data_IF_245031610259
#
_entry.id   IF_245031610259
#
_cell.length_a   1.000
_cell.length_b   1.000
_cell.length_c   1.000
_cell.angle_alpha   90.00
_cell.angle_beta   90.00
_cell.angle_gamma   90.00
#
_symmetry.space_group_name_H-M   'P 1'
#
loop_
_entity.id
_entity.type
_entity.pdbx_description
1 polymer ?
#
# COMPACT_ATOMS: atom_id res chain seq x y z
N UNK A 1 -14.14 1.13 19.40
CA UNK A 1 -13.80 1.17 17.51
C UNK A 1 -13.97 2.33 17.43
N UNK A 2 -13.17 2.72 16.79
CA UNK A 2 -13.53 4.06 15.67
C UNK A 2 -14.32 3.60 14.72
N UNK A 3 -15.36 4.56 14.79
CA UNK A 3 -16.23 4.37 13.45
C UNK A 3 -15.51 4.29 12.23
N UNK A 4 -15.49 4.21 11.37
CA UNK A 4 -15.17 4.22 10.06
C UNK A 4 -15.85 5.80 9.40
N UNK A 5 -14.80 6.67 9.31
CA UNK A 5 -15.35 7.87 9.07
C UNK A 5 -15.37 8.24 7.26
N UNK A 6 -16.89 8.76 7.17
CA UNK A 6 -17.28 8.60 5.92
C UNK A 6 -17.32 10.32 5.91
N UNK A 7 -16.61 10.69 4.67
CA UNK A 7 -17.72 12.17 4.73
C UNK A 7 -17.91 12.68 2.76
N UNK A 8 -19.32 13.07 2.76
CA UNK A 8 -19.36 13.11 1.18
C UNK A 8 -19.86 14.74 1.35
N UNK A 9 -19.81 15.17 0.23
CA UNK A 9 -19.19 16.45 -0.60
C UNK A 9 -20.31 16.68 -1.82
N UNK A 10 -21.81 16.42 -1.57
CA UNK A 10 -22.41 16.49 -3.10
C UNK A 10 -22.39 17.84 -4.68
N UNK A 11 -21.78 18.44 -4.01
CA UNK A 11 -21.28 19.54 -4.89
C UNK A 11 -20.53 19.67 -5.86
N UNK A 12 -19.19 18.43 -5.47
CA UNK A 12 -18.39 17.92 -6.32
C UNK A 12 -18.51 16.78 -6.46
N UNK A 13 -19.55 15.85 -5.94
CA UNK A 13 -20.07 14.36 -6.02
C UNK A 13 -18.72 12.99 -5.71
N UNK A 14 -17.90 14.10 -4.43
CA UNK A 14 -17.26 13.37 -3.89
C UNK A 14 -17.05 12.82 -2.65
N UNK A 15 -16.51 11.40 -2.45
CA UNK A 15 -16.93 10.96 -1.17
C UNK A 15 -15.46 10.49 -0.80
N UNK A 16 -15.35 10.59 0.68
CA UNK A 16 -14.08 10.23 1.07
C UNK A 16 -14.16 9.17 2.68
N UNK A 17 -13.65 7.78 2.11
CA UNK A 17 -13.85 7.18 3.57
C UNK A 17 -12.54 6.78 4.23
N UNK A 18 -12.28 7.03 5.61
CA UNK A 18 -10.89 6.88 5.94
C UNK A 18 -11.11 5.54 6.32
N UNK A 19 -10.37 4.61 5.43
CA UNK A 19 -9.80 3.43 5.90
C UNK A 19 -9.04 3.15 7.06
N UNK A 20 -7.85 3.91 7.18
CA UNK A 20 -7.12 3.58 8.47
C UNK A 20 -6.05 4.81 8.72
N UNK A 21 -5.90 4.78 10.16
CA UNK A 21 -5.28 3.68 10.95
C UNK A 21 -6.55 3.40 11.86
N UNK A 22 -6.67 2.03 11.85
CA UNK A 22 -7.69 1.49 13.19
C UNK A 22 -7.76 1.79 14.38
N UNK A 23 -8.62 1.65 15.34
CA UNK A 23 -8.06 2.15 16.82
C UNK A 23 -6.82 1.04 17.14
N UNK A 24 -7.36 -0.33 16.72
CA UNK A 24 -6.35 -0.87 17.24
C UNK A 24 -4.76 -1.30 16.48
N UNK A 25 -4.78 -0.53 15.50
CA UNK A 25 -3.47 0.33 15.02
C UNK A 25 -2.78 1.20 15.99
N UNK A 26 -3.61 2.15 16.70
CA UNK A 26 -3.14 3.00 17.21
C UNK A 26 -2.94 2.64 18.44
N UNK A 27 -3.49 1.50 18.98
CA UNK A 27 -3.09 1.02 20.42
C UNK A 27 -1.92 0.62 20.41
N UNK A 28 -1.33 -0.49 19.72
CA UNK A 28 -0.45 -1.08 19.47
C UNK A 28 0.45 0.09 18.84
N UNK A 29 0.68 0.78 18.23
CA UNK A 29 1.29 1.58 17.97
C UNK A 29 1.43 2.87 19.41
N UNK A 30 0.53 2.72 20.26
CA UNK A 30 1.31 3.46 21.30
C UNK A 30 2.12 3.20 22.69
N UNK A 31 1.28 1.15 22.30
CA UNK A 31 2.78 -0.03 23.20
C UNK A 31 4.21 0.14 22.75
N UNK A 32 4.32 0.25 21.26
CA UNK A 32 5.29 -0.01 20.95
C UNK A 32 6.05 1.77 20.77
N UNK A 33 5.29 2.72 21.01
CA UNK A 33 5.77 4.20 21.23
C UNK A 33 6.47 3.90 22.56
N UNK A 34 6.07 3.60 23.44
CA UNK A 34 6.74 3.55 25.03
C UNK A 34 7.63 2.73 25.28
N UNK A 35 8.04 1.75 23.95
CA UNK A 35 9.11 0.98 24.12
C UNK A 35 10.02 1.73 23.34
N UNK A 36 9.74 2.40 22.01
CA UNK A 36 10.71 3.13 20.94
C UNK A 36 11.62 3.89 22.19
N UNK A 37 11.29 4.56 23.39
CA UNK A 37 12.21 5.29 23.85
C UNK A 37 12.91 4.78 24.66
N UNK A 38 13.15 3.40 24.70
CA UNK A 38 14.44 2.75 25.02
C UNK A 38 14.91 1.81 23.96
N UNK A 39 16.51 2.23 23.88
CA UNK A 39 17.32 2.19 22.79
C UNK A 39 17.45 0.85 22.05
N UNK A 40 16.84 0.73 21.35
CA UNK A 40 16.67 -0.48 19.86
C UNK A 40 17.97 -0.26 18.88
N UNK A 41 18.98 -1.48 18.79
CA UNK A 41 19.29 -1.96 17.53
C UNK A 41 18.90 -2.82 17.32
N UNK A 42 17.61 -1.83 15.77
CA UNK A 42 17.25 -3.41 15.36
C UNK A 42 18.24 -3.73 14.12
N UNK A 43 19.11 -4.84 14.14
CA UNK A 43 19.70 -5.67 12.94
C UNK A 43 18.51 -6.07 12.23
N UNK A 44 18.68 -4.96 10.91
CA UNK A 44 17.30 -5.42 9.51
C UNK A 44 18.71 -6.36 9.34
N UNK A 45 18.19 -7.79 9.09
CA UNK A 45 18.77 -8.91 7.95
C UNK A 45 18.94 -8.86 6.33
N UNK A 46 19.81 -8.50 5.68
CA UNK A 46 19.42 -8.45 4.19
C UNK A 46 18.86 -10.22 4.31
N UNK A 47 17.88 -9.76 3.72
CA UNK A 47 16.48 -11.18 3.74
C UNK A 47 15.94 -11.07 2.34
N UNK A 48 15.69 -12.47 1.73
CA UNK A 48 14.32 -12.58 0.95
C UNK A 48 13.20 -11.25 1.20
N UNK A 49 12.93 -10.66 -0.23
CA UNK A 49 11.70 -10.13 0.19
C UNK A 49 10.09 -10.04 0.65
N UNK A 50 10.20 -12.04 0.26
CA UNK A 50 8.89 -12.03 0.79
C UNK A 50 9.19 -12.71 2.65
N UNK A 51 10.42 -12.81 3.07
CA UNK A 51 10.87 -12.94 4.48
C UNK A 51 10.53 -11.07 5.57
N UNK A 52 10.68 -10.29 4.24
CA UNK A 52 10.53 -8.68 4.53
C UNK A 52 9.64 -8.23 4.89
N UNK A 53 8.48 -8.81 3.75
CA UNK A 53 7.49 -8.15 3.72
C UNK A 53 6.56 -8.12 4.43
N UNK A 54 5.70 -7.06 4.86
CA UNK A 54 5.27 -6.35 6.48
C UNK A 54 6.43 -6.35 7.18
N UNK A 55 7.03 -6.46 7.47
CA UNK A 55 8.41 -6.03 8.20
C UNK A 55 8.87 -5.36 8.47
N UNK A 56 7.97 -3.72 8.35
CA UNK A 56 7.86 -2.09 9.05
C UNK A 56 7.24 -2.64 10.07
N UNK A 57 8.28 -2.21 11.04
CA UNK A 57 7.33 -1.94 12.75
C UNK A 57 7.54 0.13 12.72
N UNK A 58 7.96 0.73 11.96
CA UNK A 58 8.18 2.23 12.63
C UNK A 58 6.98 3.01 12.71
N UNK A 59 6.73 3.36 13.97
CA UNK A 59 5.59 3.64 14.43
C UNK A 59 4.88 5.03 13.44
N UNK A 60 5.43 5.79 12.94
CA UNK A 60 5.03 6.52 12.14
C UNK A 60 4.05 6.28 10.59
N UNK A 61 5.07 5.20 10.33
CA UNK A 61 4.38 4.78 9.09
C UNK A 61 2.62 3.71 9.48
N UNK A 62 3.06 2.79 10.36
CA UNK A 62 1.74 2.14 10.94
C UNK A 62 0.91 3.21 11.18
N UNK A 63 0.68 4.20 11.47
CA UNK A 63 -0.41 5.51 11.52
C UNK A 63 -0.87 6.20 10.47
N UNK A 64 0.14 5.76 9.23
CA UNK A 64 -0.40 6.55 8.31
C UNK A 64 -1.92 6.65 8.00
N UNK A 65 -2.61 7.61 7.49
CA UNK A 65 -3.74 7.88 7.05
C UNK A 65 -4.06 7.50 5.58
N UNK A 66 -5.29 6.38 6.02
CA UNK A 66 -5.55 5.74 4.61
C UNK A 66 -6.68 5.94 3.42
N UNK A 67 -6.89 6.83 2.88
CA UNK A 67 -8.56 7.14 2.21
C UNK A 67 -8.48 6.51 1.05
N UNK A 68 -9.77 6.22 1.33
CA UNK A 68 -10.47 5.78 0.00
C UNK A 68 -11.73 7.43 -0.82
N UNK A 69 -10.88 7.64 -1.82
CA UNK A 69 -11.84 8.83 -2.45
C UNK A 69 -12.64 8.02 -3.43
N UNK A 70 -13.98 8.61 -3.92
CA UNK A 70 -14.74 8.05 -4.83
C UNK A 70 -15.66 9.34 -5.39
N UNK A 71 -15.61 9.52 -6.69
CA UNK A 71 -16.27 10.37 -7.35
C UNK A 71 -16.46 10.50 -8.80
N UNK A 72 -17.10 10.34 -9.59
CA UNK A 72 -18.01 10.33 -10.77
C UNK A 72 -18.05 9.07 -11.51
N UNK A 73 -17.72 8.28 -10.15
CA UNK A 73 -17.75 6.40 -10.69
C UNK A 73 -16.07 6.05 -10.74
N UNK A 74 -15.63 6.83 -10.05
CA UNK A 74 -13.90 6.71 -10.56
C UNK A 74 -13.45 6.15 -8.68
N UNK A 75 -12.73 5.82 -8.67
CA UNK A 75 -12.14 5.58 -7.29
C UNK A 75 -10.67 5.09 -7.00
N UNK A 76 -10.24 6.11 -6.18
CA UNK A 76 -8.58 6.24 -5.94
C UNK A 76 -8.56 5.83 -4.29
N UNK A 77 -7.27 4.61 -3.93
CA UNK A 77 -6.82 4.66 -2.61
C UNK A 77 -5.51 5.27 -2.38
N UNK A 78 -5.58 6.16 -1.32
CA UNK A 78 -4.41 6.68 -1.12
C UNK A 78 -3.71 6.16 0.32
N UNK A 79 -2.65 5.50 0.11
CA UNK A 79 -2.50 4.19 1.02
C UNK A 79 -1.39 4.52 2.17
N UNK A 80 -0.69 5.91 2.23
CA UNK A 80 0.16 6.37 2.97
C UNK A 80 1.25 5.41 2.75
N UNK A 81 1.93 5.38 3.96
CA UNK A 81 3.18 4.48 4.12
C UNK A 81 1.96 3.20 4.91
N UNK A 82 1.13 2.98 4.89
CA UNK A 82 0.59 1.80 5.67
C UNK A 82 0.65 0.76 5.29
N UNK A 83 0.62 -0.55 6.53
CA UNK A 83 1.43 -1.53 5.90
C UNK A 83 0.30 -2.05 5.68
N UNK A 84 0.94 -3.43 4.20
CA UNK A 84 -0.43 -3.99 3.71
C UNK A 84 -1.73 -4.91 4.27
N UNK A 85 -1.36 -5.60 5.32
CA UNK A 85 -1.98 -6.53 6.65
C UNK A 85 -3.25 -5.41 7.70
N UNK A 86 -2.44 -4.34 7.69
CA UNK A 86 -3.56 -3.50 8.46
C UNK A 86 -4.30 -2.62 7.02
N UNK A 87 -3.75 -2.37 5.60
CA UNK A 87 -4.63 -1.55 4.96
C UNK A 87 -6.07 -2.82 4.68
N UNK A 88 -6.12 -4.25 4.40
CA UNK A 88 -6.90 -5.21 4.17
C UNK A 88 -7.82 -5.03 5.59
N UNK A 89 -7.04 -4.93 6.51
CA UNK A 89 -8.20 -4.87 7.54
C UNK A 89 -9.01 -3.64 7.76
N UNK A 90 -8.40 -2.62 7.78
CA UNK A 90 -9.23 -1.02 7.90
C UNK A 90 -10.19 -1.22 6.48
N UNK A 91 -10.09 -1.99 5.31
CA UNK A 91 -10.57 -1.83 3.82
C UNK A 91 -12.25 -3.41 4.34
N UNK A 92 -11.39 -4.56 5.11
CA UNK A 92 -12.48 -4.87 5.60
C UNK A 92 -13.16 -4.59 6.53
N UNK A 93 -12.76 -3.73 7.40
CA UNK A 93 -13.73 -2.79 8.07
C UNK A 93 -15.01 -1.87 7.88
N UNK A 94 -14.25 -1.11 6.71
CA UNK A 94 -15.26 -0.75 6.11
C UNK A 94 -16.33 -0.65 5.15
N UNK A 95 -16.32 -2.19 5.18
CA UNK A 95 -17.14 -3.25 4.40
C UNK A 95 -17.10 -2.83 2.72
N UNK A 96 -15.84 -2.45 2.21
CA UNK A 96 -15.05 -2.17 0.97
C UNK A 96 -14.65 -3.45 0.08
N UNK A 97 -14.51 -4.96 0.86
CA UNK A 97 -13.79 -5.99 0.39
C UNK A 97 -15.55 -6.60 0.05
N UNK A 98 -15.07 -7.42 -1.10
CA UNK A 98 -16.41 -8.52 -1.98
C UNK A 98 -16.46 -9.52 -0.86
N UNK A 99 -16.63 -10.64 -1.35
CA UNK A 99 -17.08 -11.68 -0.65
C UNK A 99 -16.10 -12.73 -0.42
N UNK A 100 -14.90 -12.41 -1.76
CA UNK A 100 -13.83 -13.01 -1.68
C UNK A 100 -12.55 -12.00 -1.15
N UNK A 101 -12.82 -10.98 -0.09
CA UNK A 101 -12.12 -10.34 0.47
C UNK A 101 -11.17 -9.53 -0.59
N UNK A 102 -11.55 -9.34 -1.91
CA UNK A 102 -10.89 -8.35 -2.86
C UNK A 102 -11.66 -7.37 -2.80
N UNK A 103 -10.99 -6.09 -3.54
CA UNK A 103 -11.95 -5.21 -4.29
C UNK A 103 -10.67 -4.67 -5.44
N UNK A 104 -11.38 -4.09 -6.20
CA UNK A 104 -10.85 -2.75 -7.49
C UNK A 104 -10.89 -1.37 -7.34
N UNK A 105 -9.85 -0.62 -7.57
CA UNK A 105 -9.92 0.93 -7.36
C UNK A 105 -9.35 1.25 -8.92
N UNK A 106 -9.58 2.58 -9.64
CA UNK A 106 -8.88 3.05 -10.68
C UNK A 106 -7.74 3.49 -10.45
N UNK A 107 -6.88 4.11 -9.16
CA UNK A 107 -5.80 4.52 -9.13
C UNK A 107 -5.36 3.68 -7.54
N UNK A 108 -4.37 2.77 -7.29
CA UNK A 108 -3.94 3.21 -6.47
C UNK A 108 -2.20 3.57 -6.29
N UNK A 109 -2.33 4.89 -5.14
CA UNK A 109 -1.17 4.99 -4.26
C UNK A 109 -0.37 3.51 -3.83
N UNK A 110 0.95 3.26 -4.61
CA UNK A 110 1.45 2.33 -3.59
C UNK A 110 2.03 2.93 -2.10
N UNK A 111 1.92 2.03 -1.44
CA UNK A 111 2.35 2.25 0.11
C UNK A 111 3.35 2.33 0.19
N UNK A 112 4.45 2.82 1.02
CA UNK A 112 5.83 3.65 1.66
C UNK A 112 6.33 3.37 0.10
N UNK A 113 6.38 4.44 -0.83
CA UNK A 113 6.98 4.60 -2.02
C UNK A 113 7.73 3.34 -2.37
N UNK A 114 6.42 1.97 -2.28
CA UNK A 114 6.97 1.31 -3.19
C UNK A 114 8.04 -0.03 -1.99
N UNK A 115 8.21 0.03 -0.98
CA UNK A 115 8.53 -0.80 0.27
C UNK A 115 8.01 -2.33 0.09
N UNK A 116 9.10 -3.12 -0.12
CA UNK A 116 8.82 -4.33 -0.03
C UNK A 116 8.30 -4.79 1.48
N UNK A 117 8.62 -3.66 2.51
CA UNK A 117 8.64 -4.16 3.81
C UNK A 117 6.97 -3.78 4.12
N UNK A 118 6.31 -3.15 3.26
CA UNK A 118 4.95 -2.77 3.44
C UNK A 118 4.03 -3.57 2.50
N UNK A 119 4.80 -3.98 1.80
CA UNK A 119 3.72 -4.89 0.45
C UNK A 119 3.73 -5.80 0.89
N UNK A 120 2.75 -6.68 0.41
CA UNK A 120 2.83 -8.10 -0.16
C UNK A 120 2.62 -8.49 -1.30
N UNK A 121 2.63 -9.65 -2.09
CA UNK A 121 2.22 -10.45 -3.30
C UNK A 121 0.65 -10.89 -3.00
N UNK A 122 0.54 -10.87 -1.87
CA UNK A 122 -1.21 -11.10 -1.36
C UNK A 122 -2.30 -9.74 -1.76
N UNK A 123 -1.58 -8.50 -1.04
CA UNK A 123 -2.09 -7.45 -0.89
C UNK A 123 -2.17 -6.81 -2.24
N UNK A 124 -1.56 -7.13 -3.34
CA UNK A 124 -1.36 -6.92 -4.87
C UNK A 124 -2.58 -8.26 -5.73
N UNK A 125 -2.72 -8.67 -5.20
CA UNK A 125 -3.34 -9.95 -5.81
C UNK A 125 -4.69 -10.03 -5.27
N UNK A 126 -5.40 -8.98 -4.21
CA UNK A 126 -6.44 -8.78 -3.45
C UNK A 126 -7.12 -7.27 -4.04
N UNK A 127 -6.02 -6.41 -3.99
CA UNK A 127 -6.40 -4.80 -4.31
C UNK A 127 -6.00 -4.67 -5.16
N UNK A 128 -6.70 -4.78 -6.43
CA UNK A 128 -6.53 -4.40 -7.93
C UNK A 128 -6.74 -3.30 -8.11
N UNK A 129 -6.10 -2.42 -9.48
CA UNK A 129 -6.06 -1.02 -10.12
C UNK A 129 -5.77 -1.08 -11.50
N UNK A 130 -6.18 0.18 -12.05
CA UNK A 130 -5.86 -0.20 -13.40
C UNK A 130 -4.69 0.82 -13.98
N UNK A 131 -4.20 1.63 -12.77
CA UNK A 131 -3.19 2.80 -12.39
C UNK A 131 -2.37 2.58 -10.89
N UNK A 132 -1.18 2.04 -10.89
CA UNK A 132 -0.48 2.21 -9.65
C UNK A 132 0.45 3.11 -9.89
N UNK A 133 0.40 4.36 -8.66
CA UNK A 133 1.30 5.20 -8.48
C UNK A 133 2.16 4.62 -7.49
N UNK A 134 3.59 5.11 -8.50
CA UNK A 134 4.76 5.34 -6.77
C UNK A 134 5.12 6.59 -6.92
N UNK A 135 5.34 7.02 -5.52
CA UNK A 135 6.01 8.32 -5.73
C UNK A 135 7.27 7.89 -4.76
N UNK A 136 8.14 7.86 -5.27
CA UNK A 136 9.48 7.48 -4.48
C UNK A 136 10.51 8.36 -5.44
N UNK A 137 12.06 8.37 -5.02
CA UNK A 137 12.70 9.40 -6.06
C UNK A 137 14.15 8.57 -5.60
N UNK A 138 14.50 7.02 -5.38
CA UNK A 138 15.24 6.58 -5.20
C UNK A 138 15.96 6.05 -4.45
N UNK A 139 15.81 7.24 -3.01
CA UNK A 139 16.51 7.46 -2.02
C UNK A 139 15.79 5.81 -0.97
N UNK A 140 17.10 5.18 -0.32
CA UNK A 140 16.44 3.87 0.61
C UNK A 140 16.01 3.04 -0.72
N UNK A 141 16.50 3.34 -1.89
CA UNK A 141 16.61 2.03 -2.75
C UNK A 141 14.81 1.89 -3.39
N UNK A 142 13.41 2.72 -2.61
CA UNK A 142 12.54 2.84 -3.29
C UNK A 142 12.36 3.61 -4.44
N UNK A 143 11.09 2.37 -5.20
CA UNK A 143 10.48 1.55 -5.50
C UNK A 143 11.35 0.43 -5.35
N UNK A 144 11.49 -0.78 -4.18
CA UNK A 144 12.19 -2.17 -4.52
C UNK A 144 11.59 -2.67 -5.63
N UNK A 145 12.30 -3.30 -5.92
CA UNK A 145 11.69 -4.15 -7.35
C UNK A 145 10.88 -5.72 -7.30
N UNK A 146 11.31 -6.13 -6.22
CA UNK A 146 10.21 -6.70 -5.67
C UNK A 146 8.73 -6.86 -5.27
N UNK A 147 8.53 -5.31 -5.06
CA UNK A 147 7.15 -5.08 -5.20
C UNK A 147 6.47 -4.30 -6.52
N UNK A 148 7.64 -4.05 -7.37
CA UNK A 148 6.98 -3.98 -8.97
C UNK A 148 6.65 -4.95 -9.43
N UNK A 149 7.55 -6.02 -9.64
CA UNK A 149 7.64 -7.69 -9.61
C UNK A 149 6.19 -7.91 -9.45
N UNK A 150 5.43 -7.95 -7.73
CA UNK A 150 4.28 -8.62 -7.01
C UNK A 150 3.30 -7.90 -8.32
N UNK A 151 3.01 -6.51 -8.11
CA UNK A 151 2.21 -5.53 -9.22
C UNK A 151 1.82 -6.52 -10.50
N UNK A 152 3.28 -6.46 -11.34
CA UNK A 152 3.23 -6.52 -12.53
C UNK A 152 2.71 -8.15 -12.91
N UNK A 153 3.33 -9.26 -12.01
CA UNK A 153 2.54 -10.84 -12.08
C UNK A 153 1.11 -10.98 -11.62
N UNK A 154 1.15 -10.55 -10.40
CA UNK A 154 -0.15 -10.72 -10.03
C UNK A 154 -1.33 -10.03 -11.32
N UNK A 155 -0.77 -9.00 -11.26
CA UNK A 155 -1.91 -8.67 -12.44
C UNK A 155 -1.89 -9.58 -14.08
N UNK A 156 -0.82 -10.00 -14.47
CA UNK A 156 -0.46 -10.83 -15.67
C UNK A 156 -1.20 -12.22 -14.91
N UNK A 157 -1.69 -12.86 -14.11
CA UNK A 157 -1.90 -14.29 -13.39
C UNK A 157 -3.34 -14.02 -13.68
N UNK A 158 -4.12 -12.29 -13.19
CA UNK A 158 -5.38 -12.33 -13.80
C UNK A 158 -5.73 -11.59 -15.34
N UNK A 159 -5.07 -11.83 -16.21
CA UNK A 159 -4.90 -11.74 -17.36
C UNK A 159 -5.54 -9.87 -17.85
N UNK A 160 -4.71 -9.00 -16.58
CA UNK A 160 -5.00 -7.38 -16.81
C UNK A 160 -3.70 -6.95 -17.23
N UNK A 161 -4.13 -5.98 -17.90
CA UNK A 161 -2.86 -4.98 -18.38
C UNK A 161 -3.07 -3.75 -16.94
N UNK A 162 -1.72 -3.20 -16.51
CA UNK A 162 -1.84 -2.18 -15.47
C UNK A 162 -1.10 -1.39 -16.35
N UNK A 163 -0.85 0.08 -15.74
CA UNK A 163 -0.15 1.06 -15.92
C UNK A 163 0.83 1.19 -14.14
N UNK A 164 2.02 1.33 -14.82
CA UNK A 164 2.84 2.40 -13.11
C UNK A 164 3.11 3.11 -13.74
N UNK A 165 2.42 4.39 -12.72
CA UNK A 165 2.65 5.76 -13.47
C UNK A 165 3.90 5.89 -11.75
N UNK A 166 5.46 6.43 -12.50
CA UNK A 166 6.56 6.38 -11.05
C UNK A 166 6.47 8.10 -11.28
N UNK A 167 6.98 8.54 -10.10
CA UNK A 167 7.33 10.17 -10.07
C UNK A 167 8.61 10.27 -10.66
N UNK A 168 9.61 9.47 -10.49
CA UNK A 168 11.09 9.27 -11.07
C UNK A 168 11.43 8.19 -11.44
N UNK A 169 12.43 8.23 -12.56
CA UNK A 169 13.31 7.25 -13.29
C UNK A 169 14.12 6.27 -12.08
N UNK A 170 13.76 5.51 -10.89
CA UNK A 170 14.47 4.75 -10.47
C UNK A 170 15.31 3.60 -11.05
N UNK A 171 16.65 3.26 -10.18
CA UNK A 171 17.23 1.98 -11.07
C UNK A 171 16.24 0.95 -10.89
N UNK A 172 15.11 0.44 -9.99
CA UNK A 172 14.37 -0.78 -10.00
C UNK A 172 13.47 -0.35 -11.00
N UNK A 173 13.09 0.91 -11.28
CA UNK A 173 11.88 1.11 -12.61
C UNK A 173 12.57 0.78 -13.55
N UNK A 174 13.72 1.24 -14.43
CA UNK A 174 14.91 0.40 -15.55
C UNK A 174 15.23 -0.72 -15.15
N UNK A 175 15.53 -1.67 -14.54
CA UNK A 175 15.09 -2.51 -13.61
C UNK A 175 13.87 -3.42 -14.62
N UNK A 176 13.63 -3.69 -14.24
CA UNK A 176 12.03 -4.07 -14.33
C UNK A 176 11.41 -3.85 -15.75
N UNK A 177 11.74 -2.36 -16.31
CA UNK A 177 11.45 -2.47 -17.77
C UNK A 177 12.81 -3.05 -18.42
N UNK A 178 13.45 -3.15 -18.40
CA UNK A 178 15.02 -4.29 -19.39
C UNK A 178 14.30 -5.65 -18.92
N UNK A 179 13.80 -6.33 -18.10
CA UNK A 179 13.77 -7.30 -17.98
C UNK A 179 12.08 -7.79 -18.57
N UNK A 180 11.42 -7.30 -19.25
CA UNK A 180 10.31 -7.05 -19.67
C UNK A 180 9.92 -6.84 -20.95
N UNK A 181 11.67 -6.01 -20.94
CA UNK A 181 11.25 -5.74 -23.30
C UNK A 181 11.64 -6.59 -23.71
N UNK A 182 12.53 -8.35 -22.88
CA UNK A 182 12.89 -9.26 -23.60
C UNK A 182 11.92 -10.59 -23.63
N UNK A 183 10.49 -10.01 -22.72
CA UNK A 183 9.17 -11.24 -23.15
C UNK A 183 8.16 -10.28 -23.90
#
# INVERSE_FOLDING_TARGET
ILPVLRREFPKVSLKLTVVGPTRANLDERQAQWETWLAPHEDAVADGDPQVMANSDRSVPNLSSIVVLAEADGKRVLCTGDGRSDHLLQGLGRAGLLDAGGAMHVDVLKVAHHGSDRNATRKFFRLVTADTYVLSANGKDDNPDLATLLWIVEEAGKQGRQVELFATNDTPSIRELVAERAGA
#
